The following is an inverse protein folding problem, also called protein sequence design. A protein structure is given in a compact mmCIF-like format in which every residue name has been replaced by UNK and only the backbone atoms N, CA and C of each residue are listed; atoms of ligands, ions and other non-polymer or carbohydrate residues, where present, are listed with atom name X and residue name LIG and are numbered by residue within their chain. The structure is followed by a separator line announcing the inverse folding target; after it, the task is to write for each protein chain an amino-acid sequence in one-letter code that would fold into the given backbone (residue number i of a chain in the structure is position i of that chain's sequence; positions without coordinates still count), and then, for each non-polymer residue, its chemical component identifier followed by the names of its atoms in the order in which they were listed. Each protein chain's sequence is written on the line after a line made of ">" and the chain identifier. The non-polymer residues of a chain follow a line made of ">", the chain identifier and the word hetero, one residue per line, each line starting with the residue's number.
data_IF_288113206833
#
_entry.id   IF_288113206833
#
_cell.length_a   1.000
_cell.length_b   1.000
_cell.length_c   1.000
_cell.angle_alpha   90.00
_cell.angle_beta   90.00
_cell.angle_gamma   90.00
#
_symmetry.space_group_name_H-M   'P 1'
#
loop_
_entity.id
_entity.type
_entity.pdbx_description
1 polymer ?
#
# COMPACT_ATOMS: atom_id res chain seq x y z
N UNK A 1 -46.68 -0.16 -7.09
CA UNK A 1 -45.48 -0.74 -7.92
C UNK A 1 -44.53 0.80 -7.34
N UNK A 2 -43.26 0.31 -6.11
CA UNK A 2 -42.59 0.98 -5.39
C UNK A 2 -41.13 1.05 -5.86
N UNK A 3 -40.53 1.87 -7.11
CA UNK A 3 -39.40 2.26 -7.00
C UNK A 3 -38.57 2.52 -5.59
N UNK A 4 -37.63 1.48 -5.61
CA UNK A 4 -36.81 2.29 -4.41
C UNK A 4 -35.78 3.24 -4.76
N UNK A 5 -35.93 4.41 -4.49
CA UNK A 5 -35.23 5.19 -4.73
C UNK A 5 -33.57 4.68 -4.02
N UNK A 6 -32.87 3.91 -4.25
CA UNK A 6 -31.24 3.99 -3.99
C UNK A 6 -30.54 4.84 -4.45
N UNK A 7 -30.39 5.74 -3.66
CA UNK A 7 -28.84 6.76 -3.59
C UNK A 7 -28.18 6.30 -4.42
N UNK A 8 -28.24 7.19 -5.59
CA UNK A 8 -27.15 6.76 -7.05
C UNK A 8 -26.21 7.06 -6.80
N UNK A 9 -25.47 7.50 -5.38
CA UNK A 9 -24.23 7.82 -5.57
C UNK A 9 -24.09 7.60 -3.92
N UNK A 10 -23.43 6.25 -3.34
CA UNK A 10 -22.92 6.12 -1.86
C UNK A 10 -21.29 6.57 -2.38
N UNK A 11 -21.20 7.00 -0.65
CA UNK A 11 -20.24 8.11 -0.68
C UNK A 11 -18.86 6.34 -0.36
N UNK A 12 -19.08 5.72 -0.21
CA UNK A 12 -18.26 4.20 -0.51
C UNK A 12 -18.32 3.30 -1.49
N UNK A 13 -19.18 3.71 -3.15
CA UNK A 13 -19.32 3.43 -3.87
C UNK A 13 -17.99 2.45 -4.34
N UNK A 14 -18.22 1.32 -4.73
CA UNK A 14 -17.23 0.33 -5.20
C UNK A 14 -15.73 -0.20 -4.21
N UNK A 15 -16.19 0.32 -2.78
CA UNK A 15 -15.31 -0.53 -1.73
C UNK A 15 -16.33 -1.82 -1.89
N UNK A 16 -15.47 -2.67 -1.13
CA UNK A 16 -16.17 -4.40 -0.87
C UNK A 16 -14.89 -5.17 -0.09
N UNK A 17 -15.56 -5.99 0.48
CA UNK A 17 -14.66 -6.68 1.44
C UNK A 17 -13.26 -6.95 0.84
N UNK A 18 -13.29 -7.27 -0.86
CA UNK A 18 -11.98 -8.17 -1.15
C UNK A 18 -11.22 -6.72 -1.51
N UNK A 19 -11.13 -5.52 -1.50
CA UNK A 19 -10.57 -4.31 -1.64
C UNK A 19 -9.87 -4.45 -0.10
N UNK A 20 -10.98 -4.67 0.79
CA UNK A 20 -10.54 -4.22 2.10
C UNK A 20 -9.51 -5.49 2.46
N UNK A 21 -9.68 -6.69 2.08
CA UNK A 21 -8.85 -8.04 2.32
C UNK A 21 -7.17 -7.47 1.22
N UNK A 22 -7.44 -6.81 0.08
CA UNK A 22 -5.74 -6.59 -0.48
C UNK A 22 -5.03 -5.09 -0.12
N UNK A 23 -6.34 -4.83 0.98
CA UNK A 23 -5.53 -3.01 1.39
C UNK A 23 -4.63 -3.87 3.03
N UNK A 24 -5.80 -4.77 3.78
CA UNK A 24 -4.78 -5.99 4.45
C UNK A 24 -3.62 -6.57 4.07
N UNK A 25 -3.62 -7.37 3.30
CA UNK A 25 -2.35 -8.27 2.80
C UNK A 25 -0.83 -6.92 2.80
N UNK A 26 -1.68 -6.35 1.86
CA UNK A 26 -0.73 -4.58 1.65
C UNK A 26 0.14 -4.22 2.70
N UNK A 27 -0.99 -4.15 3.89
CA UNK A 27 -0.41 -4.00 5.51
C UNK A 27 0.25 -4.61 5.82
N UNK A 28 0.26 -5.71 5.25
CA UNK A 28 0.83 -6.81 6.43
C UNK A 28 1.80 -6.80 5.67
N UNK A 29 2.70 -6.71 4.63
CA UNK A 29 3.63 -6.79 3.82
C UNK A 29 4.40 -5.61 4.34
N UNK A 30 3.53 -4.39 4.25
CA UNK A 30 4.46 -3.26 4.56
C UNK A 30 5.10 -2.62 5.66
N UNK A 31 4.02 -3.62 6.70
CA UNK A 31 4.70 -3.44 8.51
C UNK A 31 5.77 -4.35 8.12
N UNK A 32 5.61 -5.70 7.72
CA UNK A 32 6.87 -6.81 7.93
C UNK A 32 7.94 -6.18 7.12
N UNK A 33 8.38 -5.36 5.99
CA UNK A 33 9.10 -4.20 5.47
C UNK A 33 9.63 -3.14 6.14
N UNK A 34 8.68 -2.70 6.91
CA UNK A 34 9.90 -1.91 8.00
C UNK A 34 10.54 -2.71 9.20
N UNK A 35 9.70 -3.67 9.26
CA UNK A 35 10.40 -4.38 10.21
C UNK A 35 11.59 -4.84 9.66
N UNK A 36 11.79 -5.78 8.62
CA UNK A 36 13.05 -5.96 7.97
C UNK A 36 14.06 -4.53 8.02
N UNK A 37 13.96 -3.61 7.50
CA UNK A 37 14.67 -2.03 7.74
C UNK A 37 15.11 -2.36 9.06
N UNK A 38 14.22 -2.35 9.90
CA UNK A 38 14.82 -2.54 11.47
C UNK A 38 16.03 -3.56 11.95
N UNK A 39 15.52 -4.70 11.27
CA UNK A 39 16.21 -5.92 11.65
C UNK A 39 18.00 -6.11 10.66
N UNK A 40 17.81 -5.32 9.61
CA UNK A 40 18.83 -5.25 8.86
C UNK A 40 19.58 -3.66 9.49
N UNK A 41 19.36 -3.09 9.99
CA UNK A 41 19.48 -1.97 10.91
C UNK A 41 20.07 -0.99 9.57
N UNK A 42 19.78 -1.22 8.37
CA UNK A 42 20.34 0.29 7.05
C UNK A 42 18.95 0.41 6.82
N UNK A 43 19.03 2.11 6.30
CA UNK A 43 17.43 2.57 5.49
C UNK A 43 16.79 3.03 6.70
N UNK A 44 16.89 2.88 7.84
CA UNK A 44 16.13 3.28 9.12
C UNK A 44 15.88 4.93 9.09
N UNK A 45 15.39 5.52 10.19
CA UNK A 45 15.06 6.86 9.95
C UNK A 45 14.28 6.83 11.16
N UNK A 46 13.69 8.12 11.65
CA UNK A 46 13.17 9.21 12.74
C UNK A 46 11.58 7.75 12.89
N UNK A 47 11.42 7.34 13.86
CA UNK A 47 12.03 8.03 15.23
C UNK A 47 13.02 6.77 15.50
N UNK A 48 13.59 6.38 15.19
CA UNK A 48 14.52 5.33 15.34
C UNK A 48 15.83 6.13 15.84
N UNK A 49 16.46 6.30 14.53
CA UNK A 49 17.46 7.59 14.58
C UNK A 49 17.42 9.12 14.25
N UNK A 50 18.29 10.12 14.71
CA UNK A 50 17.80 11.33 14.46
C UNK A 50 17.34 12.08 13.13
N UNK A 51 18.21 11.30 11.84
CA UNK A 51 18.34 11.25 10.60
C UNK A 51 16.37 11.07 9.83
N UNK A 52 15.92 12.19 9.41
CA UNK A 52 14.43 11.84 8.54
C UNK A 52 15.22 11.50 7.11
N UNK A 53 14.83 10.33 7.15
CA UNK A 53 15.00 9.24 6.01
C UNK A 53 13.78 8.86 4.90
N UNK A 54 13.77 8.34 4.11
CA UNK A 54 12.49 7.85 3.01
C UNK A 54 11.50 6.60 4.21
N UNK A 55 12.21 5.91 4.76
CA UNK A 55 11.34 5.38 5.85
C UNK A 55 10.69 6.08 6.55
N UNK A 56 10.97 7.21 7.48
CA UNK A 56 10.20 8.11 8.25
C UNK A 56 9.12 8.69 7.45
N UNK A 57 9.11 9.17 5.80
CA UNK A 57 7.97 9.27 5.56
C UNK A 57 6.97 8.30 5.33
N UNK A 58 7.41 6.98 4.93
CA UNK A 58 6.87 5.91 4.41
C UNK A 58 6.23 5.36 6.18
N UNK A 59 6.75 5.63 6.76
CA UNK A 59 5.41 5.51 8.09
C UNK A 59 4.22 6.22 8.44
N UNK A 60 3.93 7.50 7.50
CA UNK A 60 2.96 8.04 7.68
C UNK A 60 1.56 7.11 6.32
N UNK A 61 2.30 6.21 5.70
CA UNK A 61 1.26 5.13 5.17
C UNK A 61 0.11 4.59 6.14
N UNK A 62 0.34 4.14 7.27
CA UNK A 62 0.00 3.78 8.23
C UNK A 62 -1.39 4.10 9.05
N UNK A 63 -0.74 5.42 9.71
CA UNK A 63 -2.59 6.82 9.31
C UNK A 63 -3.10 6.73 8.52
N UNK A 64 -2.39 7.09 7.49
CA UNK A 64 -2.92 7.60 5.80
C UNK A 64 -4.19 6.38 6.11
N UNK A 65 -3.63 5.02 5.80
CA UNK A 65 -4.80 3.58 5.48
C UNK A 65 -5.35 3.48 6.61
N UNK A 66 -5.16 3.92 7.57
CA UNK A 66 -6.27 3.88 9.08
C UNK A 66 -7.18 4.93 8.98
N UNK A 67 -6.63 5.87 8.91
CA UNK A 67 -8.13 7.28 8.16
C UNK A 67 -8.36 7.04 7.51
N UNK A 68 -7.93 6.17 6.06
CA UNK A 68 -8.71 5.92 4.76
C UNK A 68 -10.27 4.56 5.03
N UNK A 69 -9.53 3.77 6.19
CA UNK A 69 -10.40 2.78 6.57
C UNK A 69 -11.46 3.80 7.54
N UNK A 70 -11.23 4.49 8.47
CA UNK A 70 -12.13 5.45 8.79
C UNK A 70 -13.28 6.04 7.93
N UNK A 71 -12.59 6.72 7.35
CA UNK A 71 -14.06 7.62 6.82
C UNK A 71 -14.64 6.58 5.54
N UNK A 72 -14.16 5.42 5.12
CA UNK A 72 -14.64 4.58 3.95
C UNK A 72 -16.05 3.92 5.34
N UNK A 73 -15.85 3.55 6.31
CA UNK A 73 -17.04 3.03 6.92
C UNK A 73 -17.93 4.30 7.47
N UNK A 74 -17.46 5.17 7.87
CA UNK A 74 -18.03 6.39 7.80
C UNK A 74 -18.64 6.95 6.71
N UNK A 75 -18.91 6.30 5.57
CA UNK A 75 -19.00 6.91 4.05
C UNK A 75 -18.89 8.04 3.88
N UNK A 76 -17.48 8.50 3.95
CA UNK A 76 -17.00 9.72 3.26
C UNK A 76 -16.11 9.68 2.14
N UNK A 77 -15.50 8.51 1.98
CA UNK A 77 -14.70 7.99 0.58
C UNK A 77 -15.13 6.81 -0.10
N UNK A 78 -14.89 6.76 -1.10
CA UNK A 78 -15.13 5.46 -2.06
C UNK A 78 -13.75 4.96 -2.49
N UNK A 79 -13.84 4.22 -3.82
CA UNK A 79 -12.87 3.97 -4.43
C UNK A 79 -11.79 4.43 -4.93
N UNK A 80 -12.36 5.37 -5.51
CA UNK A 80 -11.43 6.91 -5.88
C UNK A 80 -10.09 6.76 -5.02
N UNK A 81 -10.17 7.07 -3.86
CA UNK A 81 -9.55 7.61 -2.54
C UNK A 81 -8.27 6.57 -2.35
N UNK A 82 -9.07 5.28 -2.61
CA UNK A 82 -8.42 4.38 -2.43
C UNK A 82 -7.36 3.84 -3.85
N UNK A 83 -7.56 3.81 -4.82
CA UNK A 83 -6.91 3.75 -6.04
C UNK A 83 -5.84 4.97 -5.92
N UNK A 84 -6.50 5.88 -5.70
CA UNK A 84 -5.25 7.02 -5.67
C UNK A 84 -4.03 6.93 -4.36
N UNK A 85 -4.57 6.28 -2.93
CA UNK A 85 -3.73 6.47 -2.16
C UNK A 85 -2.60 4.74 -2.20
N UNK A 86 -3.40 4.03 -2.57
CA UNK A 86 -2.81 2.57 -3.30
C UNK A 86 -1.90 2.63 -5.01
N UNK A 87 -1.98 3.62 -5.60
CA UNK A 87 -1.27 4.18 -6.63
C UNK A 87 -0.15 4.54 -6.19
N UNK A 88 -0.01 5.67 -4.97
CA UNK A 88 1.09 6.65 -4.82
C UNK A 88 2.11 5.64 -3.82
N UNK A 89 1.43 4.38 -3.33
CA UNK A 89 1.98 3.64 -2.14
C UNK A 89 3.00 2.75 -3.15
N UNK A 90 2.38 2.47 -4.08
CA UNK A 90 2.55 1.51 -4.69
C UNK A 90 3.96 2.37 -5.88
N UNK A 91 3.71 3.55 -6.05
CA UNK A 91 4.66 4.06 -7.05
C UNK A 91 5.97 4.14 -6.14
N UNK A 92 5.47 4.95 -4.96
CA UNK A 92 6.53 5.41 -3.93
C UNK A 92 7.51 4.23 -3.64
N UNK A 93 6.84 2.66 -3.15
CA UNK A 93 7.68 1.69 -3.33
C UNK A 93 8.93 1.04 -4.30
N UNK A 94 8.16 1.02 -5.61
CA UNK A 94 8.76 0.76 -6.97
C UNK A 94 9.99 1.62 -7.34
N UNK A 95 10.04 2.66 -7.16
CA UNK A 95 10.82 4.11 -7.15
C UNK A 95 11.97 4.15 -6.29
N UNK A 96 11.16 3.53 -5.24
CA UNK A 96 12.70 3.76 -3.96
C UNK A 96 13.70 2.58 -4.47
N UNK A 97 12.86 1.19 -4.87
CA UNK A 97 13.63 0.46 -4.86
C UNK A 97 14.08 -0.28 -5.88
N UNK A 98 13.31 0.03 -7.29
CA UNK A 98 13.73 -0.32 -8.71
C UNK A 98 13.93 0.74 -9.57
N UNK A 99 14.50 0.25 -10.68
CA UNK A 99 15.30 1.38 -11.26
C UNK A 99 16.45 2.68 -11.13
N UNK A 100 16.95 3.26 -12.47
CA UNK A 100 17.65 4.06 -12.31
C UNK A 100 17.81 4.89 -11.02
N UNK A 101 16.62 5.12 -10.06
CA UNK A 101 16.82 6.52 -9.21
C UNK A 101 16.46 5.58 -7.74
N UNK A 102 16.69 4.10 -7.84
CA UNK A 102 16.55 3.08 -6.84
C UNK A 102 17.31 4.12 -5.71
N UNK A 103 16.66 4.34 -4.09
CA UNK A 103 17.63 4.66 -3.05
C UNK A 103 18.01 3.59 -2.27
N UNK A 104 17.57 2.03 -2.42
CA UNK A 104 17.43 1.12 -1.59
C UNK A 104 17.05 -0.04 -2.68
N UNK A 105 18.58 0.08 -3.59
CA UNK A 105 18.42 -1.39 -4.72
C UNK A 105 17.92 -2.54 -4.16
N UNK A 106 17.43 -3.58 -4.86
CA UNK A 106 18.08 -4.85 -4.49
C UNK A 106 19.10 -5.53 -3.70
N UNK A 107 20.17 -5.20 -3.58
CA UNK A 107 21.31 -5.37 -2.93
C UNK A 107 21.35 -4.47 -1.31
N UNK A 108 21.00 -3.58 -1.37
CA UNK A 108 20.35 -3.23 -0.25
C UNK A 108 19.70 -3.87 0.94
N UNK A 109 18.62 -4.96 0.14
CA UNK A 109 17.97 -5.60 1.12
C UNK A 109 18.52 -6.86 1.28
N UNK A 110 19.13 -7.71 0.24
CA UNK A 110 19.54 -9.00 -0.08
C UNK A 110 21.14 -8.61 1.01
N UNK A 111 22.13 -8.05 0.82
CA UNK A 111 23.82 -8.31 1.11
C UNK A 111 23.99 -7.57 2.36
N UNK A 112 22.97 -6.67 4.06
CA UNK A 112 23.17 -7.04 4.84
C UNK A 112 23.08 -8.45 6.00
N UNK A 113 22.46 -9.33 5.23
CA UNK A 113 22.41 -10.67 6.14
C UNK A 113 23.73 -11.19 5.83
N UNK A 114 23.99 -11.90 6.79
CA UNK A 114 24.85 -12.53 7.06
C UNK A 114 24.63 -13.84 6.17
N UNK A 115 23.35 -14.19 6.28
CA UNK A 115 22.55 -15.54 5.49
C UNK A 115 22.38 -15.68 4.15
N UNK A 116 22.79 -15.81 3.01
CA UNK A 116 22.18 -15.73 1.81
C UNK A 116 20.25 -15.77 1.52
N UNK A 117 20.41 -17.06 2.37
CA UNK A 117 19.20 -17.27 2.10
C UNK A 117 17.80 -16.27 2.85
N UNK A 118 18.21 -15.94 4.01
CA UNK A 118 17.42 -14.81 4.68
C UNK A 118 17.43 -13.02 3.78
N UNK A 119 18.83 -13.22 3.60
CA UNK A 119 18.69 -11.85 2.15
C UNK A 119 17.37 -11.80 1.34
N UNK A 120 17.74 -12.95 1.09
CA UNK A 120 16.46 -13.86 -0.33
C UNK A 120 15.32 -13.66 0.27
N UNK A 121 14.92 -13.86 1.48
CA UNK A 121 13.45 -14.36 2.10
C UNK A 121 13.08 -12.86 2.06
N UNK A 122 13.70 -11.64 2.52
CA UNK A 122 13.65 -10.29 2.91
C UNK A 122 13.05 -9.64 1.38
N UNK A 123 13.96 -10.37 0.52
CA UNK A 123 13.49 -9.87 -0.83
C UNK A 123 12.40 -10.05 -1.43
N UNK A 124 12.02 -11.49 -1.09
CA UNK A 124 11.22 -12.04 -1.54
C UNK A 124 9.92 -11.27 -0.82
N UNK A 125 9.90 -10.71 0.21
CA UNK A 125 9.06 -9.90 0.80
C UNK A 125 8.72 -8.84 0.52
N UNK A 126 9.79 -8.30 -0.08
CA UNK A 126 9.30 -6.79 -0.80
C UNK A 126 8.74 -7.46 -2.27
N UNK A 127 9.10 -8.39 -3.01
CA UNK A 127 8.33 -9.04 -4.08
C UNK A 127 6.59 -8.80 -4.01
N UNK A 128 6.52 -9.59 -2.78
CA UNK A 128 5.01 -10.05 -1.55
C UNK A 128 4.37 -8.90 -1.74
N UNK A 129 4.65 -7.83 -1.28
CA UNK A 129 4.58 -6.46 -1.12
C UNK A 129 4.25 -5.76 -1.93
N UNK A 130 5.28 -5.26 -3.17
CA UNK A 130 5.03 -5.06 -5.00
C UNK A 130 3.75 -5.94 -5.56
N UNK A 131 3.72 -6.57 -5.26
CA UNK A 131 2.62 -7.75 -6.08
C UNK A 131 1.19 -7.68 -5.45
N UNK A 132 1.13 -7.44 -4.11
CA UNK A 132 -0.01 -7.32 -3.08
C UNK A 132 -0.88 -5.64 -3.57
N UNK A 133 0.41 -4.61 -3.72
CA UNK A 133 -0.08 -3.31 -3.89
C UNK A 133 -0.29 -3.20 -5.24
N UNK A 134 0.35 -3.86 -6.37
CA UNK A 134 -0.26 -4.36 -7.90
C UNK A 134 -1.36 -4.77 -7.98
N UNK A 135 -1.59 -6.08 -6.94
CA UNK A 135 -3.34 -6.09 -7.44
C UNK A 135 -4.37 -5.62 -6.91
N UNK A 136 -4.22 -4.76 -5.34
CA UNK A 136 -5.42 -3.98 -4.99
C UNK A 136 -4.95 -2.61 -5.62
N UNK A 137 -4.59 -2.03 -6.44
CA UNK A 137 -4.19 -0.73 -7.48
C UNK A 137 -4.70 -1.16 -8.02
N UNK A 138 -4.63 -2.22 -9.18
CA UNK A 138 -5.58 -2.34 -10.47
C UNK A 138 -7.13 -3.13 -10.22
N UNK A 139 -7.12 -4.36 -9.09
CA UNK A 139 -8.35 -3.86 -8.36
C UNK A 139 -9.21 -2.83 -7.84
N UNK A 140 -8.84 -1.71 -7.60
CA UNK A 140 -9.40 -0.26 -7.23
C UNK A 140 -9.48 0.25 -8.16
N UNK A 141 -8.99 0.14 -9.33
CA UNK A 141 -9.01 0.66 -10.90
C UNK A 141 -10.31 0.50 -11.61
N UNK A 142 -9.86 -1.12 -11.55
CA UNK A 142 -11.14 -2.35 -12.36
C UNK A 142 -12.87 -1.61 -11.75
N UNK A 143 -12.62 -1.72 -10.22
CA UNK A 143 -13.68 -1.16 -9.18
C UNK A 143 -14.49 0.22 -9.46
N UNK A 144 -13.27 0.75 -9.64
CA UNK A 144 -13.54 2.42 -10.17
C UNK A 144 -14.28 2.78 -11.32
N UNK A 145 -13.72 1.76 -12.42
CA UNK A 145 -14.32 1.87 -13.56
C UNK A 145 -15.93 1.61 -13.92
N UNK A 146 -15.56 0.35 -13.02
CA UNK A 146 -17.19 -0.31 -13.24
C UNK A 146 -18.40 0.87 -12.28
N UNK A 147 -17.40 1.20 -11.37
CA UNK A 147 -18.97 2.19 -10.84
C UNK A 147 -18.95 3.38 -11.63
N UNK A 148 -18.02 3.85 -12.23
CA UNK A 148 -18.39 5.18 -12.77
C UNK A 148 -19.24 4.90 -14.29
N UNK A 149 -19.13 3.51 -15.22
CA UNK A 149 -20.07 2.77 -15.98
C UNK A 149 -21.51 3.18 -15.68
N UNK A 150 -21.59 2.78 -14.71
CA UNK A 150 -23.57 2.81 -13.69
C UNK A 150 -23.93 3.88 -13.48
N UNK A 151 -22.79 4.70 -13.07
CA UNK A 151 -23.52 6.20 -12.65
C UNK A 151 -23.78 7.17 -14.21
N UNK A 152 -23.12 6.34 -15.15
CA UNK A 152 -23.67 7.47 -16.68
C UNK A 152 -24.96 7.03 -17.42
#
# INVERSE_FOLDING_TARGET
>A
MSESNEPRDSPTAGVDTRLYFLIGIGTIFGIGHHLDHIIRGNHVGWPLIPEVTVFTYTLLIYPVIAIGVYLTVTEQVGVRYWTIVLGGILFAVVITHFGPWATEPPQDVIDPYESVALGYAAFGWLLGLVISLAAATTYSIHRWIVVRRHSS
#
